data_IF_930389688708
#
_entry.id   IF_930389688708
#
_cell.length_a   1.000
_cell.length_b   1.000
_cell.length_c   1.000
_cell.angle_alpha   90.00
_cell.angle_beta   90.00
_cell.angle_gamma   90.00
#
_symmetry.space_group_name_H-M   'P 1'
#
loop_
_entity.id
_entity.type
_entity.pdbx_description
1 polymer ?
#
# COMPACT_ATOMS: atom_id res chain seq x y z
N UNK A 1 16.60 18.84 -22.32
CA UNK A 1 16.86 19.09 -20.77
C UNK A 1 15.69 18.05 -19.88
N UNK A 2 15.57 16.80 -20.44
CA UNK A 2 14.72 15.80 -19.61
C UNK A 2 15.27 15.12 -18.88
N UNK A 3 16.43 14.42 -18.98
CA UNK A 3 16.99 13.71 -17.61
C UNK A 3 17.42 14.22 -16.41
N UNK A 4 17.91 15.30 -16.07
CA UNK A 4 18.16 15.99 -15.16
C UNK A 4 16.70 16.16 -13.72
N UNK A 5 15.81 17.03 -14.90
CA UNK A 5 14.31 16.90 -14.53
C UNK A 5 13.64 15.69 -14.22
N UNK A 6 13.85 14.15 -14.63
CA UNK A 6 13.61 13.23 -14.36
C UNK A 6 14.34 12.95 -13.30
N UNK A 7 15.27 13.12 -12.96
CA UNK A 7 16.18 12.27 -11.60
C UNK A 7 15.59 13.10 -10.82
N UNK A 8 15.58 14.16 -10.52
CA UNK A 8 14.72 15.29 -9.34
C UNK A 8 13.57 14.74 -8.99
N UNK A 9 12.76 14.45 -10.61
CA UNK A 9 11.30 14.23 -10.23
C UNK A 9 11.30 12.46 -9.76
N UNK A 10 12.05 12.25 -9.93
CA UNK A 10 12.33 10.19 -9.53
C UNK A 10 12.40 10.35 -8.49
N UNK A 11 13.38 11.04 -7.59
CA UNK A 11 14.02 11.16 -6.03
C UNK A 11 12.87 12.23 -5.05
N UNK A 12 12.33 12.75 -5.98
CA UNK A 12 11.08 13.60 -5.02
C UNK A 12 9.87 13.03 -4.73
N UNK A 13 9.68 12.04 -5.73
CA UNK A 13 7.92 11.09 -5.30
C UNK A 13 9.08 10.14 -4.63
N UNK A 14 10.38 9.79 -4.35
CA UNK A 14 10.77 8.89 -3.82
C UNK A 14 11.14 8.92 -2.50
N UNK A 15 11.22 10.16 -2.55
CA UNK A 15 11.03 10.56 -0.66
C UNK A 15 9.26 10.82 -0.49
N UNK A 16 8.51 10.96 -1.21
CA UNK A 16 7.54 11.50 -0.59
C UNK A 16 6.97 9.83 -0.09
N UNK A 17 7.08 9.16 -1.40
CA UNK A 17 6.57 7.73 -1.03
C UNK A 17 6.97 6.82 0.20
N UNK A 18 8.50 6.88 0.55
CA UNK A 18 9.16 6.66 1.53
C UNK A 18 8.74 7.03 2.85
N UNK A 19 8.52 8.40 2.81
CA UNK A 19 7.76 9.34 4.16
C UNK A 19 5.74 8.83 4.13
N UNK A 20 5.17 8.40 3.43
CA UNK A 20 4.32 7.80 3.93
C UNK A 20 4.18 6.81 3.93
N UNK A 21 5.31 5.75 3.12
CA UNK A 21 5.11 4.27 3.42
C UNK A 21 5.36 4.55 5.30
N UNK A 22 6.45 5.24 6.08
CA UNK A 22 6.71 5.37 6.82
C UNK A 22 5.41 5.54 8.00
N UNK A 23 4.69 6.47 7.66
CA UNK A 23 3.68 6.69 8.61
C UNK A 23 2.40 5.96 8.74
N UNK A 24 2.39 5.32 7.22
CA UNK A 24 0.87 4.44 7.20
C UNK A 24 1.64 3.04 8.09
N UNK A 25 2.80 1.92 7.94
CA UNK A 25 2.81 0.86 7.37
C UNK A 25 4.04 0.62 8.95
N UNK A 26 4.53 1.85 9.14
CA UNK A 26 5.82 1.75 10.86
C UNK A 26 5.21 1.96 12.07
N UNK A 27 4.10 2.60 12.23
CA UNK A 27 3.45 2.50 13.38
C UNK A 27 3.92 1.94 14.56
N UNK A 28 4.48 2.42 15.69
CA UNK A 28 4.88 1.90 16.59
C UNK A 28 6.42 0.57 16.76
N UNK A 29 6.80 1.40 15.63
CA UNK A 29 8.61 0.56 15.10
C UNK A 29 9.19 2.17 15.07
N UNK A 30 9.49 2.69 16.51
CA UNK A 30 10.94 3.79 16.26
C UNK A 30 11.96 3.54 15.20
N UNK A 31 12.13 2.22 15.70
CA UNK A 31 13.55 2.02 15.21
C UNK A 31 13.70 1.98 13.21
N UNK A 32 12.44 1.71 13.25
CA UNK A 32 12.13 1.35 11.75
C UNK A 32 11.86 3.02 10.75
N UNK A 33 10.95 3.88 11.64
CA UNK A 33 10.69 4.74 11.28
C UNK A 33 12.10 6.07 11.32
N UNK A 34 12.22 5.89 12.17
CA UNK A 34 14.13 6.65 12.27
C UNK A 34 14.99 6.38 10.92
N UNK A 35 15.07 4.93 10.67
CA UNK A 35 15.85 4.53 9.57
C UNK A 35 15.74 4.89 8.47
N UNK A 36 14.15 5.04 8.07
CA UNK A 36 13.15 4.87 7.23
C UNK A 36 13.66 6.94 6.41
N UNK A 37 13.60 7.48 7.93
CA UNK A 37 13.50 9.06 8.06
C UNK A 37 15.00 9.40 7.64
N UNK A 38 15.85 8.70 7.80
CA UNK A 38 17.39 9.10 7.78
C UNK A 38 17.70 8.94 5.68
N UNK A 39 17.06 7.80 5.85
CA UNK A 39 16.88 7.46 3.88
C UNK A 39 16.00 8.54 3.05
N UNK A 40 15.10 8.95 3.74
CA UNK A 40 14.51 9.64 3.09
C UNK A 40 14.88 11.44 2.98
N UNK A 41 15.60 11.55 3.98
CA UNK A 41 16.41 12.70 3.97
C UNK A 41 17.85 12.78 3.16
N UNK A 42 18.74 11.82 2.77
CA UNK A 42 19.39 11.20 1.92
C UNK A 42 18.79 11.06 0.42
N UNK A 43 17.90 10.76 0.07
CA UNK A 43 17.04 11.43 -1.45
C UNK A 43 17.08 12.37 -1.17
N UNK A 44 16.71 13.31 0.02
CA UNK A 44 16.25 14.80 -0.30
C UNK A 44 17.47 15.89 -0.40
N UNK A 45 19.06 15.14 -0.04
CA UNK A 45 20.22 15.71 -0.26
C UNK A 45 20.19 15.78 -1.67
N UNK A 46 19.97 14.05 -2.50
CA UNK A 46 20.44 14.21 -3.87
C UNK A 46 19.16 15.34 -4.82
N UNK A 47 18.22 15.31 -4.37
CA UNK A 47 17.22 16.66 -4.98
C UNK A 47 17.87 17.47 -4.67
N UNK A 48 18.31 18.10 -3.89
CA UNK A 48 18.36 19.56 -3.48
C UNK A 48 19.77 19.96 -4.46
N UNK A 49 20.96 18.91 -4.43
CA UNK A 49 22.21 19.31 -4.92
C UNK A 49 22.04 19.39 -6.44
N UNK A 50 20.99 18.04 -6.93
CA UNK A 50 21.12 17.93 -8.42
C UNK A 50 20.84 19.40 -8.62
N UNK A 51 19.37 19.96 -8.13
CA UNK A 51 18.53 21.59 -8.27
C UNK A 51 19.67 22.91 -8.39
N UNK A 52 20.31 22.74 -7.36
CA UNK A 52 21.16 23.58 -7.41
C UNK A 52 22.27 23.68 -8.84
N UNK A 53 22.64 22.45 -8.77
CA UNK A 53 23.71 22.53 -10.23
C UNK A 53 23.14 22.67 -11.12
N UNK A 54 21.82 22.10 -11.64
CA UNK A 54 20.66 22.58 -12.42
C UNK A 54 20.74 24.10 -12.81
N UNK A 55 20.35 25.10 -11.72
CA UNK A 55 19.74 26.36 -12.10
C UNK A 55 21.00 26.83 -11.88
N UNK A 56 22.38 26.95 -11.32
CA UNK A 56 23.62 27.37 -11.03
C UNK A 56 24.09 26.95 -12.59
N UNK A 57 24.39 26.39 -13.08
CA UNK A 57 25.41 25.86 -14.60
C UNK A 57 24.72 25.50 -15.75
N UNK A 58 23.77 24.94 -15.78
CA UNK A 58 22.65 24.51 -16.85
C UNK A 58 22.45 25.77 -17.61
N UNK A 59 21.37 26.61 -16.70
CA UNK A 59 20.92 27.40 -17.08
C UNK A 59 21.81 28.71 -17.35
N UNK A 60 22.92 28.58 -16.62
CA UNK A 60 23.96 30.00 -16.74
C UNK A 60 24.82 29.75 -18.18
N UNK A 61 24.75 28.71 -18.47
CA UNK A 61 25.84 28.26 -19.67
C UNK A 61 24.63 28.74 -20.91
N UNK A 62 23.35 28.01 -21.14
CA UNK A 62 22.39 28.61 -22.00
C UNK A 62 22.10 30.13 -22.32
N UNK A 63 21.91 30.85 -20.86
CA UNK A 63 21.98 32.46 -20.92
C UNK A 63 22.96 32.85 -21.50
N UNK A 64 24.40 32.18 -21.55
CA UNK A 64 25.54 33.34 -21.53
C UNK A 64 25.54 33.08 -23.17
N UNK A 65 25.55 31.59 -23.67
CA UNK A 65 25.52 31.36 -25.39
C UNK A 65 24.33 32.29 -26.08
N UNK A 66 22.61 31.90 -25.61
CA UNK A 66 21.98 32.92 -25.87
C UNK A 66 22.45 34.50 -26.03
N UNK A 67 22.80 35.15 -24.75
CA UNK A 67 22.80 36.51 -24.95
C UNK A 67 24.08 36.43 -26.11
N UNK A 68 25.06 35.92 -26.10
CA UNK A 68 25.70 36.57 -27.87
C UNK A 68 25.02 36.11 -29.13
N UNK A 69 24.36 35.23 -28.93
CA UNK A 69 22.83 34.69 -30.36
C UNK A 69 22.30 36.07 -30.23
N UNK A 70 21.56 36.27 -29.77
CA UNK A 70 20.68 36.86 -29.56
C UNK A 70 20.86 38.94 -29.48
N UNK A 71 22.15 39.17 -29.02
CA UNK A 71 22.66 40.73 -28.55
C UNK A 71 23.81 40.87 -29.12
N UNK A 72 24.83 40.17 -29.44
CA UNK A 72 25.89 40.47 -30.04
C UNK A 72 25.92 39.80 -31.93
N UNK A 73 25.45 38.75 -31.97
CA UNK A 73 24.91 38.47 -33.27
C UNK A 73 23.93 39.14 -34.02
N UNK A 74 22.83 39.58 -33.31
CA UNK A 74 21.75 40.56 -33.96
C UNK A 74 22.28 41.84 -34.15
N UNK A 75 23.39 42.37 -33.21
CA UNK A 75 23.32 43.86 -33.83
C UNK A 75 24.22 43.91 -35.41
N UNK A 76 25.18 42.92 -35.66
CA UNK A 76 25.99 42.47 -36.65
C UNK A 76 24.81 42.05 -38.20
N UNK A 77 23.60 42.27 -37.71
CA UNK A 77 22.59 41.67 -38.81
C UNK A 77 22.00 42.80 -38.78
N UNK A 78 21.67 43.91 -37.72
CA UNK A 78 21.06 45.14 -37.78
C UNK A 78 22.05 46.30 -38.63
N UNK A 79 22.98 45.98 -38.12
CA UNK A 79 24.45 47.01 -39.27
C UNK A 79 24.50 46.80 -40.60
N UNK A 80 24.31 45.54 -41.42
CA UNK A 80 24.02 44.60 -42.12
C UNK A 80 22.85 45.48 -43.08
N UNK A 81 21.89 45.32 -42.36
CA UNK A 81 21.07 45.70 -42.95
C UNK A 81 20.61 47.43 -42.93
N UNK A 82 21.16 47.98 -42.20
CA UNK A 82 21.43 49.91 -42.37
C UNK A 82 22.43 49.45 -43.40
N UNK A 83 23.37 48.87 -43.63
CA UNK A 83 24.33 49.24 -44.32
C UNK A 83 23.76 48.57 -45.98
N UNK A 84 23.03 47.48 -45.81
CA UNK A 84 22.71 47.52 -46.85
C UNK A 84 21.61 48.14 -47.95
N UNK A 85 20.64 48.95 -47.02
CA UNK A 85 19.90 50.11 -47.44
C UNK A 85 20.20 51.56 -47.75
N UNK A 86 21.31 51.83 -46.90
CA UNK A 86 22.39 53.11 -47.39
C UNK A 86 22.87 52.91 -48.73
N UNK A 87 23.33 51.17 -49.22
CA UNK A 87 23.90 50.72 -50.63
C UNK A 87 23.39 51.02 -51.76
N UNK A 88 22.20 50.72 -51.64
CA UNK A 88 21.27 51.00 -52.66
C UNK A 88 20.71 52.80 -52.57
N UNK A 89 20.52 53.24 -51.20
CA UNK A 89 20.87 55.30 -51.16
C UNK A 89 22.02 55.90 -52.19
N UNK A 90 23.00 55.26 -51.64
CA UNK A 90 24.11 55.63 -52.63
C UNK A 90 23.96 55.41 -54.14
N UNK A 91 23.32 54.32 -54.22
CA UNK A 91 23.69 53.60 -55.95
C UNK A 91 22.33 55.11 -56.43
N UNK A 92 21.69 55.22 -56.38
CA UNK A 92 20.88 55.89 -56.60
C UNK A 92 21.05 57.07 -56.77
N UNK A 93 21.90 57.45 -56.06
CA UNK A 93 22.05 59.09 -55.87
C UNK A 93 23.15 59.20 -56.70
N UNK A 94 24.23 58.40 -56.79
CA UNK A 94 24.80 58.13 -58.22
C UNK A 94 24.50 58.30 -59.46
N UNK A 95 23.62 57.64 -59.61
CA UNK A 95 22.71 57.60 -60.88
C UNK A 95 22.17 58.62 -61.03
N UNK A 96 21.20 59.40 -60.02
CA UNK A 96 20.78 60.82 -60.09
C UNK A 96 21.84 61.94 -60.64
N UNK A 97 23.00 61.98 -59.88
CA UNK A 97 23.86 62.99 -60.34
C UNK A 97 24.91 62.55 -61.91
N UNK A 98 24.49 61.04 -61.83
CA UNK A 98 25.33 60.95 -64.17
C UNK A 98 24.24 61.02 -64.57
N UNK A 99 23.25 61.26 -64.25
CA UNK A 99 22.16 61.56 -65.23
C UNK A 99 21.77 63.00 -65.83
N UNK A 100 22.32 64.15 -64.39
CA UNK A 100 22.05 65.46 -64.87
C UNK A 100 22.84 65.66 -65.88
N UNK A 101 22.30 66.90 -66.76
CA UNK A 101 22.39 67.63 -67.96
C UNK A 101 22.93 68.98 -67.96
N UNK A 102 23.96 69.69 -68.82
CA UNK A 102 24.55 70.81 -68.92
C UNK A 102 23.48 72.27 -69.21
N UNK A 103 22.84 71.65 -69.59
CA UNK A 103 20.97 72.45 -69.79
C UNK A 103 20.67 72.86 -68.34
N UNK A 104 20.91 72.30 -67.59
CA UNK A 104 20.02 72.98 -66.08
C UNK A 104 21.13 72.78 -64.68
N UNK A 105 22.22 73.49 -64.95
CA UNK A 105 23.53 73.60 -64.09
C UNK A 105 22.85 73.51 -62.53
N UNK A 106 21.42 73.47 -62.26
CA UNK A 106 20.70 74.13 -60.90
C UNK A 106 20.67 72.70 -60.20
N UNK A 107 20.41 71.61 -61.17
CA UNK A 107 19.93 70.54 -61.15
C UNK A 107 21.04 69.60 -60.96
N UNK A 108 22.14 69.74 -61.52
CA UNK A 108 23.45 69.17 -61.42
C UNK A 108 24.18 69.42 -60.31
N UNK A 109 24.14 70.75 -59.45
CA UNK A 109 24.78 71.36 -57.95
C UNK A 109 23.83 70.55 -57.10
N UNK A 110 22.49 70.43 -57.38
CA UNK A 110 21.33 69.97 -55.97
C UNK A 110 21.91 68.61 -55.95
N UNK A 111 22.16 67.93 -56.89
CA UNK A 111 22.27 66.07 -57.10
C UNK A 111 23.90 65.75 -56.69
N UNK A 112 24.85 66.80 -57.03
CA UNK A 112 25.84 66.98 -56.45
C UNK A 112 25.91 66.73 -54.85
N UNK A 113 25.53 67.68 -54.39
CA UNK A 113 24.96 67.82 -52.99
C UNK A 113 24.73 67.12 -52.51
N UNK A 114 24.00 66.62 -52.75
CA UNK A 114 22.53 65.00 -52.12
C UNK A 114 23.75 63.98 -52.10
N UNK A 115 24.78 63.84 -53.59
CA UNK A 115 25.56 62.59 -53.26
C UNK A 115 26.77 62.76 -52.34
N UNK A 116 27.07 64.31 -52.60
CA UNK A 116 27.67 64.68 -50.83
C UNK A 116 27.74 64.05 -49.24
N UNK A 117 26.23 64.40 -49.65
CA UNK A 117 25.54 64.03 -48.28
C UNK A 117 24.84 62.40 -47.89
N UNK A 118 24.82 61.84 -48.84
CA UNK A 118 24.51 60.34 -48.91
C UNK A 118 25.89 59.45 -48.55
N UNK A 119 26.72 60.21 -49.73
CA UNK A 119 27.99 59.76 -49.58
C UNK A 119 29.08 59.08 -48.24
N UNK A 120 28.93 60.70 -47.78
CA UNK A 120 29.32 61.05 -45.85
C UNK A 120 28.84 59.79 -45.31
N UNK A 121 27.07 59.66 -44.65
CA UNK A 121 26.10 58.71 -44.33
C UNK A 121 26.88 57.54 -44.89
N UNK A 122 26.91 57.01 -46.19
CA UNK A 122 27.11 55.48 -46.51
C UNK A 122 28.69 55.13 -45.74
N UNK A 123 29.72 56.06 -46.11
CA UNK A 123 31.53 56.11 -45.80
C UNK A 123 30.96 55.74 -44.35
N UNK A 124 29.92 55.88 -43.25
CA UNK A 124 30.48 55.90 -41.96
C UNK A 124 29.17 54.46 -41.18
N UNK A 125 28.53 54.15 -42.03
CA UNK A 125 27.66 53.49 -42.10
C UNK A 125 28.48 51.82 -42.48
N UNK A 126 29.13 52.18 -43.38
CA UNK A 126 30.45 51.30 -43.54
C UNK A 126 31.23 50.87 -42.28
N UNK A 127 31.66 51.97 -42.11
CA UNK A 127 32.40 51.49 -41.04
C UNK A 127 32.08 51.01 -40.19
N UNK A 128 30.70 51.41 -39.28
CA UNK A 128 29.74 51.08 -38.36
C UNK A 128 29.76 49.15 -38.55
N UNK A 129 29.64 49.15 -39.97
CA UNK A 129 29.18 47.61 -39.96
C UNK A 129 30.07 47.01 -40.10
N UNK A 130 31.07 47.25 -40.60
CA UNK A 130 32.64 46.78 -40.58
C UNK A 130 33.21 46.66 -39.01
N UNK A 131 32.94 47.90 -38.45
CA UNK A 131 33.47 47.79 -36.43
C UNK A 131 32.47 46.84 -35.74
N UNK A 132 31.23 46.35 -36.20
CA UNK A 132 30.33 45.64 -35.61
C UNK A 132 31.04 43.82 -35.94
N UNK A 133 31.21 44.06 -37.17
CA UNK A 133 31.93 42.63 -37.34
C UNK A 133 33.03 42.42 -36.66
N UNK A 134 33.94 43.11 -36.64
CA UNK A 134 35.12 43.14 -35.81
C UNK A 134 35.17 42.75 -34.37
N UNK A 135 34.42 43.52 -33.67
CA UNK A 135 33.88 43.40 -32.26
C UNK A 135 33.38 42.19 -32.08
N UNK A 136 32.25 41.54 -32.77
CA UNK A 136 32.06 40.21 -32.79
C UNK A 136 33.16 38.98 -32.61
N UNK A 137 34.13 39.70 -33.77
CA UNK A 137 35.14 38.25 -33.83
C UNK A 137 36.02 38.50 -32.73
N UNK A 138 36.47 39.58 -32.33
CA UNK A 138 36.96 39.33 -30.94
C UNK A 138 36.05 39.09 -29.39
N UNK A 139 34.82 39.32 -29.70
CA UNK A 139 34.32 38.85 -28.37
C UNK A 139 34.00 37.37 -28.09
N UNK A 140 33.31 36.54 -29.47
CA UNK A 140 33.19 35.27 -29.74
C UNK A 140 34.26 34.36 -29.32
N UNK A 141 35.75 34.78 -29.09
CA UNK A 141 36.71 33.71 -29.01
C UNK A 141 36.50 33.34 -27.16
N UNK A 142 36.84 34.82 -26.66
CA UNK A 142 36.35 34.92 -24.98
C UNK A 142 34.81 34.28 -24.73
N UNK A 143 34.34 34.70 -25.21
CA UNK A 143 32.72 34.71 -24.44
C UNK A 143 32.37 33.07 -24.49
N UNK A 144 32.45 32.40 -25.81
CA UNK A 144 32.06 31.15 -25.92
C UNK A 144 33.18 30.12 -24.55
N UNK A 145 34.40 30.61 -24.93
CA UNK A 145 35.40 29.48 -24.17
C UNK A 145 35.11 29.73 -22.73
N UNK A 146 34.36 30.60 -22.42
CA UNK A 146 34.34 31.67 -20.79
C UNK A 146 33.11 30.49 -20.45
N UNK A 147 31.84 30.65 -21.08
CA UNK A 147 30.74 30.05 -20.72
C UNK A 147 31.11 28.55 -20.72
N UNK A 148 31.76 28.04 -21.65
CA UNK A 148 32.19 26.66 -22.22
C UNK A 148 32.83 26.01 -20.70
N UNK A 149 33.78 26.90 -20.18
CA UNK A 149 34.74 26.20 -19.07
C UNK A 149 34.04 26.84 -17.83
N UNK A 150 33.38 27.74 -17.33
CA UNK A 150 32.37 27.87 -16.28
C UNK A 150 31.62 26.80 -16.15
N UNK A 151 30.96 26.39 -16.94
CA UNK A 151 30.47 24.81 -17.03
C UNK A 151 31.11 23.87 -16.22
N UNK A 152 32.09 23.67 -16.89
CA UNK A 152 33.08 22.18 -16.24
C UNK A 152 33.68 22.31 -15.38
N UNK A 153 33.73 24.00 -14.26
CA UNK A 153 34.58 24.00 -13.53
C UNK A 153 33.19 23.47 -12.25
N UNK A 154 32.08 24.25 -12.78
CA UNK A 154 31.02 23.85 -12.01
C UNK A 154 30.39 22.30 -12.04
N UNK A 155 30.63 21.73 -13.16
CA UNK A 155 30.51 20.08 -13.25
C UNK A 155 31.45 19.51 -12.26
N UNK A 156 32.49 19.99 -12.13
CA UNK A 156 33.67 19.10 -11.27
C UNK A 156 33.27 19.61 -9.98
N UNK A 157 33.11 21.24 -9.21
CA UNK A 157 32.25 21.18 -8.21
C UNK A 157 31.10 20.36 -8.01
N UNK A 158 30.19 20.27 -8.66
CA UNK A 158 29.32 19.59 -8.42
C UNK A 158 29.35 18.55 -7.92
N UNK A 159 30.45 17.28 -8.79
CA UNK A 159 30.46 15.97 -8.49
C UNK A 159 31.79 16.01 -7.15
N UNK A 160 32.46 16.89 -6.71
CA UNK A 160 32.97 17.21 -5.65
C UNK A 160 32.51 17.21 -4.01
N UNK A 161 30.97 17.76 -4.61
CA UNK A 161 30.20 18.50 -3.58
C UNK A 161 29.32 17.32 -3.19
N UNK A 162 29.05 16.67 -3.69
CA UNK A 162 28.52 15.21 -4.03
C UNK A 162 29.25 14.12 -3.10
N UNK A 163 30.04 13.80 -3.91
CA UNK A 163 31.19 13.19 -2.81
C UNK A 163 31.11 13.37 -1.33
N UNK A 164 31.30 14.54 -1.20
CA UNK A 164 31.75 14.68 0.47
C UNK A 164 30.49 15.06 1.01
N UNK A 165 29.40 15.25 0.72
CA UNK A 165 27.69 15.31 0.98
C UNK A 165 28.04 13.65 1.27
N UNK A 166 27.72 13.08 0.57
CA UNK A 166 27.58 11.44 0.83
C UNK A 166 28.85 10.74 1.40
N UNK A 167 30.16 11.05 1.33
CA UNK A 167 31.47 10.61 2.19
C UNK A 167 30.98 11.14 3.63
N UNK A 168 30.26 12.12 4.43
CA UNK A 168 30.13 12.14 5.66
C UNK A 168 28.58 11.65 6.22
N UNK A 169 27.66 11.58 5.24
CA UNK A 169 26.67 11.21 5.51
C UNK A 169 26.89 9.62 5.66
N UNK A 170 27.35 8.72 4.76
CA UNK A 170 28.01 7.07 4.86
C UNK A 170 29.03 7.11 6.11
N UNK A 171 29.73 7.85 6.41
CA UNK A 171 30.54 7.89 7.78
C UNK A 171 29.34 7.50 8.68
N UNK A 172 28.75 8.91 8.84
CA UNK A 172 28.11 8.82 10.44
C UNK A 172 26.65 7.69 10.21
N UNK A 173 26.06 7.44 9.21
CA UNK A 173 24.57 6.80 8.69
C UNK A 173 24.65 5.70 8.36
N UNK A 174 26.39 4.91 8.00
CA UNK A 174 25.68 3.40 7.40
C UNK A 174 26.05 2.56 8.42
N UNK A 175 27.00 2.75 8.93
CA UNK A 175 26.89 2.01 10.76
C UNK A 175 25.51 1.94 11.47
N UNK A 176 25.01 2.83 12.01
CA UNK A 176 23.48 2.72 12.14
C UNK A 176 22.80 2.44 11.51
N UNK A 177 22.48 3.06 10.43
CA UNK A 177 21.43 2.19 9.28
C UNK A 177 21.85 0.48 9.32
N UNK A 178 23.11 0.15 9.02
CA UNK A 178 23.15 -1.50 9.11
C UNK A 178 22.90 -2.21 10.24
N UNK A 179 23.22 -1.76 11.18
CA UNK A 179 22.28 -1.72 12.67
C UNK A 179 21.49 -2.01 12.54
N UNK A 180 20.37 -1.40 12.42
CA UNK A 180 19.04 -1.22 12.25
C UNK A 180 18.47 -2.44 11.25
N UNK A 181 19.16 -2.73 10.26
CA UNK A 181 18.69 -3.79 9.50
C UNK A 181 19.04 -4.94 10.27
N UNK A 182 20.31 -5.27 11.00
CA UNK A 182 20.75 -6.41 11.51
C UNK A 182 19.60 -6.84 12.83
N UNK A 183 19.59 -5.92 13.38
CA UNK A 183 18.37 -5.42 14.56
C UNK A 183 17.18 -6.11 14.55
N UNK A 184 16.21 -5.57 13.25
CA UNK A 184 15.28 -5.61 12.42
C UNK A 184 15.18 -7.44 12.04
N UNK A 185 16.10 -7.80 11.27
CA UNK A 185 16.26 -9.04 10.91
C UNK A 185 16.21 -9.89 12.09
N UNK A 186 17.28 -9.99 12.39
CA UNK A 186 17.32 -10.89 14.09
C UNK A 186 15.79 -10.91 15.15
N UNK A 187 14.78 -9.51 15.36
CA UNK A 187 13.69 -9.52 15.79
C UNK A 187 12.85 -10.46 14.69
N UNK A 188 12.77 -10.52 13.56
CA UNK A 188 11.82 -11.15 12.54
C UNK A 188 11.93 -12.50 12.96
N UNK A 189 13.34 -12.99 12.65
CA UNK A 189 13.77 -14.29 12.93
C UNK A 189 13.28 -15.14 13.79
N UNK A 190 13.51 -14.22 15.21
CA UNK A 190 12.81 -14.95 16.62
C UNK A 190 11.52 -14.94 16.63
N UNK A 191 10.61 -13.74 16.06
CA UNK A 191 9.00 -14.12 15.77
C UNK A 191 8.56 -15.60 14.49
N UNK A 192 9.88 -15.61 13.74
CA UNK A 192 9.26 -16.36 12.99
C UNK A 192 9.73 -17.87 13.66
N UNK A 193 10.47 -17.95 14.17
CA UNK A 193 10.98 -18.95 15.36
C UNK A 193 9.98 -19.86 16.07
N UNK A 194 9.08 -18.58 16.42
CA UNK A 194 8.73 -18.66 18.09
C UNK A 194 7.12 -19.04 17.75
N UNK A 195 6.58 -18.46 16.22
CA UNK A 195 5.64 -18.96 15.57
C UNK A 195 5.50 -20.52 14.76
N UNK A 196 6.75 -21.34 14.42
CA UNK A 196 6.83 -22.30 14.10
C UNK A 196 6.93 -23.80 15.65
N UNK A 197 7.88 -23.12 16.30
CA UNK A 197 7.69 -23.41 18.13
C UNK A 197 6.13 -23.67 18.10
N UNK A 198 5.23 -22.83 18.11
CA UNK A 198 4.28 -22.82 18.44
C UNK A 198 3.07 -23.75 17.62
N UNK A 199 3.08 -23.62 16.68
CA UNK A 199 2.89 -24.55 15.38
C UNK A 199 2.63 -25.68 15.33
N UNK A 200 4.66 -26.13 15.96
CA UNK A 200 4.76 -27.86 16.52
C UNK A 200 3.56 -28.19 18.20
N UNK A 201 3.28 -27.17 18.48
CA UNK A 201 2.64 -27.77 19.39
C UNK A 201 0.70 -27.70 19.71
N UNK A 202 0.85 -27.83 18.18
CA UNK A 202 -0.82 -28.04 17.62
C UNK A 202 -0.91 -29.34 17.56
N UNK A 203 -1.55 -29.99 18.71
CA UNK A 203 -1.82 -31.93 18.76
C UNK A 203 -2.72 -31.90 17.21
N UNK A 204 -2.41 -33.15 16.83
CA UNK A 204 -3.79 -34.14 15.96
C UNK A 204 -4.85 -33.42 16.51
N UNK A 205 -4.44 -34.08 18.04
CA UNK A 205 -5.41 -34.59 18.86
C UNK A 205 -6.27 -33.09 19.48
N UNK A 206 -6.18 -31.71 18.97
CA UNK A 206 -6.52 -30.82 19.69
C UNK A 206 -7.93 -31.05 19.43
N UNK A 207 -8.34 -31.73 18.45
CA UNK A 207 -9.92 -31.80 17.45
C UNK A 207 -10.36 -32.92 18.60
N UNK A 208 -10.30 -33.72 19.61
CA UNK A 208 -10.71 -34.06 20.64
C UNK A 208 -11.28 -33.47 21.92
N UNK A 209 -10.60 -32.28 22.05
CA UNK A 209 -10.92 -31.85 22.92
C UNK A 209 -11.87 -30.83 23.15
N UNK A 210 -12.93 -31.03 23.94
CA UNK A 210 -13.74 -30.19 23.99
C UNK A 210 -13.79 -28.83 24.17
N UNK A 211 -13.79 -28.07 22.65
CA UNK A 211 -13.93 -26.39 22.60
C UNK A 211 -15.11 -26.16 23.73
N UNK A 212 -15.01 -25.20 24.64
CA UNK A 212 -16.48 -24.35 24.91
C UNK A 212 -16.13 -24.00 26.40
N UNK A 213 -14.37 -23.64 26.91
CA UNK A 213 -13.96 -22.35 27.80
C UNK A 213 -13.55 -21.48 26.68
N UNK A 214 -14.08 -20.50 26.86
CA UNK A 214 -13.89 -19.22 25.70
C UNK A 214 -12.48 -18.28 26.53
N UNK A 215 -11.85 -17.78 26.10
CA UNK A 215 -10.68 -17.02 26.62
C UNK A 215 -11.39 -15.73 27.56
N UNK A 216 -11.97 -15.38 27.50
CA UNK A 216 -13.14 -14.58 27.71
C UNK A 216 -13.32 -14.58 28.82
N UNK A 217 -13.15 -13.88 30.30
CA UNK A 217 -13.79 -14.53 31.51
C UNK A 217 -15.19 -14.49 31.89
N UNK A 218 -15.84 -13.44 31.07
CA UNK A 218 -17.16 -13.00 31.21
C UNK A 218 -17.93 -14.19 30.10
N UNK A 219 -16.92 -15.15 29.38
CA UNK A 219 -18.00 -16.11 28.01
C UNK A 219 -18.13 -17.22 28.71
N UNK A 220 -18.96 -17.52 29.21
CA UNK A 220 -19.06 -18.68 30.41
C UNK A 220 -18.81 -19.93 28.78
N UNK A 221 -19.49 -20.04 27.64
CA UNK A 221 -19.18 -20.84 26.60
C UNK A 221 -19.40 -19.93 25.43
N UNK A 222 -18.71 -20.61 24.28
CA UNK A 222 -19.28 -20.23 22.76
C UNK A 222 -18.73 -21.42 22.21
N UNK A 223 -19.13 -21.60 21.10
CA UNK A 223 -19.05 -22.43 19.58
C UNK A 223 -20.31 -22.11 18.64
N UNK A 224 -20.07 -22.92 17.35
CA UNK A 224 -20.91 -22.78 16.16
C UNK A 224 -21.71 -23.48 16.53
N UNK A 225 -23.26 -22.93 16.27
CA UNK A 225 -24.73 -23.49 15.92
C UNK A 225 -25.44 -23.33 15.01
N UNK A 226 -26.06 -24.40 14.33
CA UNK A 226 -27.34 -24.29 13.43
C UNK A 226 -28.33 -23.21 13.84
N UNK A 227 -28.75 -22.46 13.67
CA UNK A 227 -30.00 -21.56 14.01
C UNK A 227 -31.25 -21.80 12.49
N UNK A 228 -32.54 -21.90 13.28
CA UNK A 228 -33.63 -21.85 11.93
C UNK A 228 -34.20 -20.50 11.70
N UNK A 229 -34.32 -19.90 10.67
CA UNK A 229 -34.83 -18.86 9.98
C UNK A 229 -36.42 -18.67 10.63
N UNK A 230 -36.97 -17.72 11.32
CA UNK A 230 -38.24 -17.62 11.93
C UNK A 230 -38.89 -16.98 10.73
N UNK A 231 -38.80 -16.73 9.44
CA UNK A 231 -38.96 -16.95 8.35
C UNK A 231 -40.14 -17.26 7.17
N UNK A 232 -40.82 -16.89 6.44
CA UNK A 232 -41.62 -17.92 5.38
C UNK A 232 -40.63 -19.43 4.95
N UNK A 233 -39.45 -18.96 4.64
CA UNK A 233 -39.16 -19.98 4.32
C UNK A 233 -38.03 -20.32 5.81
N UNK A 234 -38.22 -21.39 5.97
CA UNK A 234 -37.16 -22.12 7.28
C UNK A 234 -36.24 -22.77 6.53
N UNK A 235 -35.01 -22.12 7.02
CA UNK A 235 -33.66 -22.21 6.04
C UNK A 235 -32.46 -22.23 7.88
N UNK A 236 -31.50 -23.48 7.84
CA UNK A 236 -30.71 -23.60 8.97
C UNK A 236 -28.99 -22.56 8.53
N UNK A 237 -29.20 -21.79 9.26
CA UNK A 237 -28.06 -21.23 9.24
C UNK A 237 -26.82 -21.19 10.25
N UNK A 238 -25.78 -21.76 9.89
CA UNK A 238 -24.77 -22.07 10.93
C UNK A 238 -24.46 -20.46 11.47
N UNK A 239 -24.14 -20.44 12.80
CA UNK A 239 -24.01 -18.78 13.27
C UNK A 239 -22.89 -19.03 14.50
N UNK A 240 -21.80 -17.99 15.11
CA UNK A 240 -21.25 -18.34 16.26
C UNK A 240 -21.88 -17.91 18.02
N UNK A 241 -22.58 -18.84 19.05
CA UNK A 241 -22.92 -18.21 19.48
C UNK A 241 -22.30 -18.24 21.10
N UNK A 242 -22.52 -17.05 21.53
CA UNK A 242 -21.80 -17.15 23.20
C UNK A 242 -22.98 -16.65 24.58
N UNK A 243 -22.80 -17.39 25.26
CA UNK A 243 -23.22 -17.17 26.65
C UNK A 243 -22.78 -16.37 27.63
N UNK A 244 -22.88 -14.88 27.50
CA UNK A 244 -22.42 -13.77 28.40
C UNK A 244 -23.34 -13.35 29.24
N UNK A 245 -23.27 -13.09 29.99
CA UNK A 245 -24.14 -12.03 31.45
C UNK A 245 -25.54 -12.69 31.05
N UNK A 246 -25.75 -14.18 31.60
CA UNK A 246 -27.15 -14.38 31.54
C UNK A 246 -28.17 -14.46 29.97
N UNK A 247 -27.40 -13.94 29.22
CA UNK A 247 -28.06 -13.66 27.65
C UNK A 247 -27.08 -15.19 26.69
N UNK A 248 -27.70 -15.11 25.88
CA UNK A 248 -27.85 -16.07 24.20
C UNK A 248 -27.37 -15.05 23.53
N UNK A 249 -26.31 -14.58 23.05
CA UNK A 249 -25.96 -14.34 22.02
C UNK A 249 -25.39 -14.94 20.40
N UNK A 250 -25.71 -14.38 19.17
CA UNK A 250 -25.22 -14.93 18.26
C UNK A 250 -24.81 -13.72 17.35
N UNK A 251 -23.31 -14.20 16.52
CA UNK A 251 -23.01 -13.27 15.72
C UNK A 251 -22.36 -14.32 14.25
N UNK A 252 -22.83 -13.51 12.93
CA UNK A 252 -22.44 -13.57 12.10
C UNK A 252 -20.61 -14.06 11.96
N UNK A 253 -20.26 -15.21 10.56
CA UNK A 253 -18.89 -15.49 10.49
C UNK A 253 -18.32 -14.30 10.05
N UNK A 254 -18.40 -13.22 9.55
CA UNK A 254 -17.36 -12.69 8.86
C UNK A 254 -18.01 -11.17 9.45
N UNK A 255 -18.62 -10.56 10.78
CA UNK A 255 -19.10 -9.42 11.10
C UNK A 255 -18.47 -8.99 12.55
N UNK A 256 -17.04 -9.22 12.14
CA UNK A 256 -16.09 -8.26 13.02
C UNK A 256 -16.65 -7.17 13.71
N UNK A 257 -17.26 -6.88 13.35
CA UNK A 257 -17.89 -5.19 13.67
C UNK A 257 -19.47 -4.53 13.81
N UNK A 258 -20.25 -6.41 13.90
CA UNK A 258 -21.61 -6.06 14.39
C UNK A 258 -21.73 -6.69 15.89
N UNK A 259 -22.04 -5.61 16.58
CA UNK A 259 -22.64 -5.94 18.17
C UNK A 259 -23.71 -7.29 17.96
N UNK A 260 -23.23 -8.30 18.82
CA UNK A 260 -24.39 -9.63 18.74
C UNK A 260 -25.04 -9.30 18.91
N UNK A 261 -25.86 -10.19 18.31
CA UNK A 261 -27.33 -9.87 18.30
C UNK A 261 -27.43 -11.01 19.35
N UNK A 262 -28.76 -9.99 20.20
CA UNK A 262 -29.10 -10.45 21.91
C UNK A 262 -30.56 -12.21 21.22
N UNK A 263 -30.17 -12.94 21.09
CA UNK A 263 -31.40 -13.90 21.19
C UNK A 263 -32.26 -14.21 22.28
N UNK A 264 -31.60 -13.88 23.57
CA UNK A 264 -32.32 -14.20 24.77
C UNK A 264 -31.69 -13.09 25.87
N UNK A 265 -32.24 -12.75 26.55
CA UNK A 265 -32.08 -11.38 27.50
C UNK A 265 -32.03 -11.84 28.80
N UNK A 266 -32.28 -13.21 29.04
CA UNK A 266 -32.61 -13.94 30.74
C UNK A 266 -32.66 -15.23 30.42
N UNK A 267 -31.43 -16.31 30.19
CA UNK A 267 -31.27 -17.62 30.03
C UNK A 267 -31.97 -18.20 31.58
N UNK A 268 -32.27 -17.25 32.58
CA UNK A 268 -32.79 -18.23 34.18
C UNK A 268 -34.49 -18.20 33.81
N UNK A 269 -34.46 -17.46 32.26
CA UNK A 269 -36.39 -17.67 32.95
C UNK A 269 -36.74 -18.36 31.74
N UNK A 270 -35.84 -19.62 31.00
CA UNK A 270 -35.97 -20.34 29.91
C UNK A 270 -35.99 -21.63 30.07
N UNK A 271 -36.89 -22.29 29.96
CA UNK A 271 -36.71 -24.09 30.02
C UNK A 271 -36.28 -24.55 28.93
N UNK A 272 -35.56 -25.49 28.81
CA UNK A 272 -35.06 -26.49 28.11
C UNK A 272 -35.49 -27.74 27.76
N UNK A 273 -35.89 -27.83 26.50
CA UNK A 273 -37.17 -29.37 26.19
C UNK A 273 -36.28 -29.84 24.95
N UNK A 274 -36.63 -31.02 24.73
CA UNK A 274 -36.15 -32.25 23.66
C UNK A 274 -36.89 -31.11 22.16
N UNK A 275 -36.35 -31.73 21.07
CA UNK A 275 -36.80 -30.65 19.70
C UNK A 275 -37.91 -31.89 19.32
N UNK A 276 -39.31 -31.45 18.67
CA UNK A 276 -40.30 -32.52 18.56
C UNK A 276 -40.06 -33.13 17.38
N UNK A 277 -39.92 -34.70 16.95
CA UNK A 277 -39.75 -35.34 16.16
C UNK A 277 -40.37 -34.68 14.86
N UNK A 278 -40.83 -33.89 14.55
CA UNK A 278 -41.34 -33.01 13.63
C UNK A 278 -40.27 -32.03 12.63
N UNK A 279 -39.35 -31.34 13.66
CA UNK A 279 -38.39 -30.97 13.26
C UNK A 279 -37.30 -31.74 12.03
N UNK A 280 -37.25 -31.37 11.03
CA UNK A 280 -36.73 -32.31 10.11
C UNK A 280 -35.04 -31.33 10.03
N UNK A 281 -33.71 -32.48 10.30
CA UNK A 281 -32.85 -31.86 10.87
C UNK A 281 -31.74 -32.04 9.70
N UNK A 282 -32.43 -32.64 7.94
CA UNK A 282 -31.63 -32.57 7.05
C UNK A 282 -31.52 -30.85 6.30
N UNK A 283 -30.39 -30.81 6.28
CA UNK A 283 -29.85 -29.57 5.17
C UNK A 283 -29.42 -30.45 4.00
N UNK A 284 -30.72 -29.90 3.18
CA UNK A 284 -30.21 -30.18 1.93
C UNK A 284 -29.39 -29.00 1.28
N UNK A 285 -28.17 -30.12 0.55
CA UNK A 285 -27.03 -29.10 0.26
C UNK A 285 -27.96 -28.28 -0.91
N UNK A 286 -27.69 -27.10 -0.82
CA UNK A 286 -27.94 -26.78 -2.46
C UNK A 286 -26.78 -27.78 -3.59
N UNK A 287 -27.69 -27.96 -4.63
CA UNK A 287 -26.49 -28.62 -5.59
C UNK A 287 -26.14 -27.66 -6.53
N UNK A 288 -24.42 -27.23 -6.26
CA UNK A 288 -24.18 -27.10 -7.65
C UNK A 288 -22.52 -27.19 -7.44
N UNK A 289 -22.42 -28.81 -7.56
CA UNK A 289 -20.81 -29.05 -8.05
C UNK A 289 -20.98 -30.70 -8.62
N UNK A 290 -20.28 -30.77 -9.99
CA UNK A 290 -20.06 -31.71 -10.95
C UNK A 290 -19.17 -32.68 -9.95
N UNK A 291 -19.40 -33.82 -10.65
CA UNK A 291 -18.72 -34.83 -9.49
C UNK A 291 -17.09 -34.99 -10.14
N UNK A 292 -15.46 -35.32 -9.47
CA UNK A 292 -14.55 -35.69 -9.72
C UNK A 292 -13.85 -36.62 -8.76
N UNK A 293 -13.88 -37.80 -8.71
CA UNK A 293 -12.89 -39.18 -8.48
C UNK A 293 -12.41 -39.05 -6.94
N UNK A 294 -12.98 -40.19 -6.40
CA UNK A 294 -11.65 -40.44 -5.09
C UNK A 294 -10.38 -41.20 -5.73
N UNK A 295 -9.12 -41.08 -4.93
CA UNK A 295 -8.27 -42.79 -4.85
C UNK A 295 -7.98 -42.26 -3.35
N UNK A 296 -8.18 -43.59 -2.31
CA UNK A 296 -7.81 -44.23 -1.36
C UNK A 296 -6.78 -43.49 -0.63
N UNK A 297 -7.90 -43.67 1.08
CA UNK A 297 -6.91 -44.33 2.05
C UNK A 297 -6.43 -45.38 2.47
N UNK A 298 -5.08 -45.79 3.35
CA UNK A 298 -5.30 -46.88 3.89
C UNK A 298 -4.51 -46.63 5.31
N UNK A 299 -5.66 -48.00 6.05
CA UNK A 299 -5.79 -47.71 7.24
C UNK A 299 -4.18 -48.32 7.79
N UNK A 300 -3.83 -47.80 9.24
CA UNK A 300 -3.21 -49.23 10.47
C UNK A 300 -3.20 -48.54 11.72
N UNK A 301 -4.08 -49.70 12.15
CA UNK A 301 -4.19 -49.19 13.68
C UNK A 301 -3.09 -48.86 14.78
N UNK A 302 -3.64 -49.27 16.08
CA UNK A 302 -2.48 -48.91 17.18
C UNK A 302 -2.91 -48.81 18.62
N UNK A 303 -2.94 -49.43 19.37
CA UNK A 303 -4.11 -49.46 20.58
C UNK A 303 -3.71 -48.78 22.28
N UNK A 304 -4.38 -48.28 22.76
CA UNK A 304 -4.16 -48.09 24.17
C UNK A 304 -3.21 -47.24 25.10
N UNK A 305 -3.47 -46.45 26.01
CA UNK A 305 -3.82 -47.01 27.60
C UNK A 305 -4.16 -45.61 28.24
N UNK A 306 -5.39 -45.45 29.05
CA UNK A 306 -5.82 -44.20 30.09
C UNK A 306 -4.70 -44.06 30.63
N UNK A 307 -4.29 -43.19 31.95
CA UNK A 307 -4.11 -42.79 33.11
C UNK A 307 -4.72 -41.41 33.30
N UNK A 308 -5.81 -41.85 34.75
CA UNK A 308 -6.25 -40.45 35.48
C UNK A 308 -5.22 -39.79 36.11
N UNK A 309 -5.52 -38.06 36.50
CA UNK A 309 -5.24 -37.28 37.65
C UNK A 309 -6.43 -36.45 37.84
N UNK A 310 -7.06 -36.92 38.74
CA UNK A 310 -8.02 -36.24 39.27
C UNK A 310 -7.79 -34.55 40.07
N UNK A 311 -7.94 -33.73 40.06
CA UNK A 311 -8.19 -32.30 40.89
C UNK A 311 -9.43 -31.71 41.16
N UNK A 312 -9.87 -31.68 42.42
CA UNK A 312 -11.27 -30.87 42.56
C UNK A 312 -11.05 -29.29 43.22
N UNK A 313 -11.82 -28.96 42.48
CA UNK A 313 -11.95 -27.67 43.50
C UNK A 313 -13.38 -27.17 44.00
N UNK A 314 -13.23 -26.51 44.94
CA UNK A 314 -14.43 -26.09 45.81
C UNK A 314 -15.22 -25.15 45.32
N UNK A 315 -16.35 -25.00 45.65
CA UNK A 315 -17.89 -24.23 45.99
C UNK A 315 -17.95 -22.81 45.17
N UNK A 316 -18.09 -22.87 44.06
CA UNK A 316 -18.94 -21.36 43.56
C UNK A 316 -19.76 -22.30 42.79
N UNK A 317 -20.79 -22.32 43.03
CA UNK A 317 -22.29 -23.02 42.29
C UNK A 317 -22.68 -22.12 40.59
N UNK A 318 -21.70 -22.29 39.89
CA UNK A 318 -21.76 -21.97 38.18
C UNK A 318 -23.03 -21.37 37.83
N UNK A 319 -23.51 -20.51 37.10
CA UNK A 319 -24.64 -20.54 36.55
C UNK A 319 -25.23 -21.62 35.75
N UNK A 320 -24.11 -22.55 35.32
CA UNK A 320 -24.53 -23.40 34.84
C UNK A 320 -25.54 -24.66 35.80
N UNK A 321 -25.12 -24.78 36.58
CA UNK A 321 -25.19 -25.26 38.29
C UNK A 321 -27.38 -24.33 38.95
N UNK A 322 -27.16 -22.99 38.57
CA UNK A 322 -28.44 -22.71 38.45
C UNK A 322 -29.12 -22.97 37.32
N UNK A 323 -28.67 -23.14 36.21
CA UNK A 323 -30.10 -23.63 34.95
C UNK A 323 -29.89 -24.84 35.14
N UNK A 324 -29.80 -25.55 35.26
CA UNK A 324 -29.47 -26.94 36.13
C UNK A 324 -30.54 -26.79 37.21
N UNK A 325 -30.28 -26.58 38.62
CA UNK A 325 -31.38 -26.31 39.60
C UNK A 325 -32.72 -26.30 38.77
N UNK A 326 -33.31 -25.46 37.48
CA UNK A 326 -34.89 -25.39 37.06
C UNK A 326 -35.32 -26.76 37.29
N UNK A 327 -36.47 -26.95 37.53
CA UNK A 327 -36.69 -27.79 37.73
C UNK A 327 -37.20 -28.51 36.53
N UNK A 328 -36.87 -29.50 35.66
CA UNK A 328 -36.98 -30.72 34.25
C UNK A 328 -35.82 -30.50 33.39
N UNK A 329 -34.87 -29.06 34.04
CA UNK A 329 -33.10 -29.54 33.44
C UNK A 329 -32.14 -30.28 34.02
N UNK A 330 -33.09 -31.47 34.76
CA UNK A 330 -31.91 -32.36 36.06
C UNK A 330 -31.19 -33.25 34.71
N UNK A 331 -31.55 -33.92 33.28
CA UNK A 331 -31.70 -35.07 32.81
C UNK A 331 -31.78 -34.25 31.36
N UNK A 332 -30.19 -34.92 30.41
CA UNK A 332 -30.11 -34.30 29.06
C UNK A 332 -31.66 -34.74 28.18
N UNK A 333 -32.09 -33.68 27.25
CA UNK A 333 -33.19 -33.44 27.08
C UNK A 333 -33.44 -35.01 25.28
N UNK A 334 -31.87 -34.83 24.92
CA UNK A 334 -31.74 -35.92 23.78
C UNK A 334 -31.46 -37.54 23.92
N UNK A 335 -30.83 -37.55 25.66
CA UNK A 335 -30.25 -38.92 25.99
C UNK A 335 -30.50 -39.11 27.17
N UNK A 336 -30.94 -38.31 28.03
CA UNK A 336 -31.37 -38.32 29.37
C UNK A 336 -30.15 -38.79 30.55
N UNK A 337 -28.93 -38.47 30.45
CA UNK A 337 -28.22 -38.38 31.29
C UNK A 337 -28.46 -37.68 32.30
N UNK A 338 -28.06 -37.50 33.23
CA UNK A 338 -28.23 -36.98 35.05
C UNK A 338 -27.19 -36.08 34.82
N UNK A 339 -26.33 -35.19 33.87
CA UNK A 339 -25.27 -34.60 33.80
C UNK A 339 -25.46 -33.83 32.77
N UNK A 340 -26.16 -32.98 32.13
CA UNK A 340 -26.28 -32.58 30.99
C UNK A 340 -25.73 -31.17 30.88
N UNK A 341 -24.26 -31.46 29.58
CA UNK A 341 -22.98 -30.34 29.66
C UNK A 341 -23.05 -29.19 28.49
N UNK A 342 -24.36 -29.29 27.70
CA UNK A 342 -24.25 -27.72 27.01
C UNK A 342 -26.08 -27.77 26.59
N UNK A 343 -26.37 -26.25 26.02
CA UNK A 343 -27.64 -26.01 25.64
C UNK A 343 -27.14 -25.55 24.37
N UNK A 344 -29.03 -25.80 23.55
CA UNK A 344 -29.07 -25.08 22.43
C UNK A 344 -30.70 -24.79 22.44
N UNK A 345 -31.38 -23.79 21.39
CA UNK A 345 -32.33 -23.02 21.31
C UNK A 345 -33.22 -23.41 19.87
N UNK A 346 -34.20 -23.61 19.61
CA UNK A 346 -35.29 -23.71 18.41
C UNK A 346 -36.64 -22.88 18.54
N UNK A 347 -36.47 -21.95 17.59
CA UNK A 347 -37.39 -20.58 17.94
C UNK A 347 -39.09 -21.47 17.32
N UNK A 348 -39.74 -21.45 17.82
CA UNK A 348 -40.64 -21.99 17.06
C UNK A 348 -41.94 -22.54 18.43
N UNK A 349 -41.48 -22.60 19.73
CA UNK A 349 -42.01 -22.10 21.17
C UNK A 349 -40.89 -22.05 22.18
N UNK A 350 -41.00 -21.17 23.19
CA UNK A 350 -40.10 -20.96 23.54
C UNK A 350 -39.24 -21.76 24.61
N UNK A 351 -38.30 -22.78 24.70
CA UNK A 351 -37.80 -23.99 24.77
C UNK A 351 -35.94 -23.61 24.00
N UNK A 352 -35.42 -23.87 25.07
CA UNK A 352 -33.98 -24.21 24.68
C UNK A 352 -33.59 -25.76 25.19
N UNK A 353 -32.59 -26.45 24.97
CA UNK A 353 -32.25 -27.90 24.62
C UNK A 353 -30.96 -28.30 25.63
N UNK A 354 -30.49 -29.22 26.29
CA UNK A 354 -29.64 -29.70 26.77
C UNK A 354 -29.13 -30.98 26.00
N UNK A 355 -28.06 -31.43 25.97
CA UNK A 355 -27.54 -32.38 25.66
C UNK A 355 -25.87 -33.17 25.85
N UNK A 356 -26.24 -34.63 25.85
CA UNK A 356 -24.88 -35.01 26.64
C UNK A 356 -23.97 -36.02 25.04
N UNK A 357 -22.99 -35.60 25.04
CA UNK A 357 -21.85 -36.83 23.82
C UNK A 357 -21.35 -37.68 24.47
N UNK A 358 -21.55 -39.25 23.81
CA UNK A 358 -21.09 -40.46 24.69
C UNK A 358 -19.18 -40.20 24.57
N UNK A 359 -18.93 -40.76 26.01
CA UNK A 359 -17.38 -41.11 26.57
C UNK A 359 -16.52 -41.56 25.84
N UNK A 360 -16.98 -42.67 24.47
CA UNK A 360 -16.08 -44.02 23.48
C UNK A 360 -16.87 -43.87 22.29
N UNK A 361 -16.22 -43.51 21.33
CA UNK A 361 -16.82 -43.65 19.66
C UNK A 361 -16.67 -44.86 19.52
N UNK A 362 -17.27 -46.20 19.39
CA UNK A 362 -17.65 -47.23 18.90
C UNK A 362 -17.96 -47.11 17.96
N UNK A 363 -17.49 -47.41 16.69
CA UNK A 363 -18.42 -47.10 14.84
C UNK A 363 -19.05 -48.44 14.88
N UNK A 364 -20.29 -48.21 14.58
CA UNK A 364 -20.83 -49.50 14.00
C UNK A 364 -20.32 -49.76 12.49
N UNK A 365 -20.40 -50.46 11.79
CA UNK A 365 -20.05 -51.02 10.44
C UNK A 365 -21.16 -50.78 9.54
N UNK A 366 -20.80 -50.27 8.62
CA UNK A 366 -21.82 -49.66 7.16
C UNK A 366 -22.90 -50.66 6.89
N UNK A 367 -24.10 -50.03 6.94
CA UNK A 367 -25.35 -50.84 6.96
C UNK A 367 -25.35 -51.66 5.82
N UNK A 368 -25.54 -53.10 4.95
CA UNK A 368 -26.35 -53.53 3.55
C UNK A 368 -27.60 -52.81 3.45
N UNK A 369 -27.96 -53.37 2.07
CA UNK A 369 -29.12 -52.56 2.16
C UNK A 369 -30.09 -53.34 2.82
N UNK A 370 -31.38 -53.14 3.18
CA UNK A 370 -32.58 -53.25 3.92
C UNK A 370 -32.37 -53.17 5.43
N UNK A 371 -32.59 -52.50 6.47
CA UNK A 371 -32.57 -51.91 7.32
C UNK A 371 -33.66 -50.78 7.79
N UNK A 372 -34.58 -50.50 8.28
CA UNK A 372 -35.29 -49.18 8.74
C UNK A 372 -34.69 -48.42 9.59
N UNK A 373 -33.16 -48.44 10.03
CA UNK A 373 -32.80 -47.25 11.19
C UNK A 373 -31.77 -46.29 11.23
N UNK A 374 -31.53 -45.42 10.35
CA UNK A 374 -30.75 -44.36 10.33
C UNK A 374 -30.66 -43.34 11.11
N UNK A 375 -29.61 -43.80 11.91
CA UNK A 375 -29.50 -42.66 13.23
C UNK A 375 -28.61 -41.48 12.37
N UNK A 376 -28.43 -40.54 11.83
CA UNK A 376 -27.78 -39.78 11.37
C UNK A 376 -27.29 -38.62 12.43
N UNK A 377 -25.72 -38.52 13.55
CA UNK A 377 -25.47 -37.64 14.08
C UNK A 377 -24.77 -37.10 12.76
N UNK A 378 -24.90 -35.92 12.33
CA UNK A 378 -24.20 -35.09 11.79
C UNK A 378 -23.08 -34.35 12.64
N UNK A 379 -21.92 -34.39 12.59
CA UNK A 379 -21.00 -33.14 13.37
C UNK A 379 -20.04 -33.25 12.27
N UNK A 380 -19.76 -32.62 11.02
CA UNK A 380 -19.16 -32.24 10.57
C UNK A 380 -18.51 -30.98 10.54
N UNK A 381 -17.31 -31.19 11.06
CA UNK A 381 -16.56 -30.06 10.87
C UNK A 381 -15.13 -30.29 10.26
N UNK A 382 -15.55 -29.07 9.27
CA UNK A 382 -14.48 -28.88 8.12
C UNK A 382 -13.80 -27.50 8.09
N UNK A 383 -12.30 -27.02 8.73
CA UNK A 383 -11.60 -26.26 8.51
C UNK A 383 -10.00 -26.71 7.91
N UNK A 384 -9.88 -26.43 7.28
CA UNK A 384 -8.44 -26.60 6.47
C UNK A 384 -7.45 -26.92 7.52
#
# INVERSE_FOLDING_TARGET
LDIIIIIIFFFSKLTVSINQLCDESFTGNVLAQSTLHALSDACGRIVSLTKDFHEQSCMALYNQINSFLKTDLVRVQEARAHFDSMSTSMDEALSRNAASTRTRPSDAVEGRNALTAVGACFAHTTLDYVAQINIVHALKDHLIIDALWSFIRESSSYFSRGHAVFDEWTAVDNGAVADSIAALTAKSRLVQRKMQDIHSLVPKEMFQHFSGMSPDPDVMMEGYLYKRSSNAFKTWNRRWFQIKDNKLLYSHRSAESEQPTVMEENLMLCLVRPAPPSVERVIRPSSSTKPGNNRDVSEVSGSSSADLCSFSVPDATTTFEQIRRVPGNERCADCGSDQPKWVSINLGVNAIYLAHLPENYVVPPPASECSSRQVWLFAYFAVF
#
